data_IF_656224701410
#
_entry.id   IF_656224701410
#
_cell.length_a   1.000
_cell.length_b   1.000
_cell.length_c   1.000
_cell.angle_alpha   90.00
_cell.angle_beta   90.00
_cell.angle_gamma   90.00
#
_symmetry.space_group_name_H-M   'P 1'
#
loop_
_entity.id
_entity.type
_entity.pdbx_description
1 polymer ?
#
# COMPACT_ATOMS: atom_id res chain seq x y z
N UNK A 1 20.75 17.10 -26.32
CA UNK A 1 19.69 16.94 -26.24
C UNK A 1 19.02 17.04 -24.58
N UNK A 2 18.86 18.20 -24.46
CA UNK A 2 18.88 18.07 -22.62
C UNK A 2 17.03 17.94 -21.98
N UNK A 3 16.95 17.24 -21.96
CA UNK A 3 15.01 17.06 -21.10
C UNK A 3 15.09 18.36 -20.15
N UNK A 4 14.30 19.19 -20.91
CA UNK A 4 13.92 19.93 -19.44
C UNK A 4 12.99 19.09 -18.47
N UNK A 5 13.97 18.88 -17.44
CA UNK A 5 13.18 18.49 -16.41
C UNK A 5 12.27 19.71 -15.75
N UNK A 6 10.90 18.76 -15.17
CA UNK A 6 10.28 19.55 -14.53
C UNK A 6 10.89 20.54 -12.86
N UNK A 7 11.50 21.54 -13.33
CA UNK A 7 12.24 22.22 -11.96
C UNK A 7 10.71 22.86 -11.41
N UNK A 8 10.40 22.09 -10.26
CA UNK A 8 9.96 22.93 -9.51
C UNK A 8 9.14 22.35 -7.47
N UNK A 9 9.82 20.69 -7.67
CA UNK A 9 9.56 20.45 -6.50
C UNK A 9 10.67 19.20 -6.53
N UNK A 10 11.26 19.34 -6.98
CA UNK A 10 12.97 18.13 -7.03
C UNK A 10 12.74 16.88 -7.23
N UNK A 11 11.53 15.92 -7.33
CA UNK A 11 10.94 14.89 -7.60
C UNK A 11 11.21 13.80 -8.80
N UNK A 12 12.04 13.59 -8.43
CA UNK A 12 12.33 12.34 -10.02
C UNK A 12 11.07 11.53 -10.66
N UNK A 13 9.83 12.05 -11.14
CA UNK A 13 8.81 11.19 -11.26
C UNK A 13 8.70 9.90 -12.10
N UNK A 14 10.10 9.95 -12.82
CA UNK A 14 10.66 8.78 -13.24
C UNK A 14 11.42 7.47 -12.40
N UNK A 15 11.21 8.03 -11.61
CA UNK A 15 12.12 6.90 -10.42
C UNK A 15 11.29 6.38 -9.53
N UNK A 16 9.82 6.67 -9.93
CA UNK A 16 8.36 6.09 -9.01
C UNK A 16 7.76 4.71 -10.26
N UNK A 17 7.98 3.55 -9.43
CA UNK A 17 7.30 2.26 -10.12
C UNK A 17 6.26 2.02 -8.81
N UNK A 18 5.56 0.69 -9.73
CA UNK A 18 4.59 -0.01 -8.55
C UNK A 18 5.07 -0.80 -8.97
N UNK A 19 5.83 -1.56 -9.70
CA UNK A 19 6.27 -3.05 -10.35
C UNK A 19 7.76 -2.92 -9.80
N UNK A 20 8.55 -2.71 -8.68
CA UNK A 20 10.29 -3.16 -8.67
C UNK A 20 9.91 -4.14 -9.20
N UNK A 21 11.05 -4.01 -9.85
CA UNK A 21 12.15 -5.43 -10.37
C UNK A 21 12.90 -6.03 -9.25
N UNK A 22 13.44 -7.32 -9.36
CA UNK A 22 14.01 -7.86 -8.08
C UNK A 22 15.35 -7.20 -7.90
N UNK A 23 16.09 -6.66 -9.41
CA UNK A 23 17.51 -6.13 -9.27
C UNK A 23 17.56 -4.33 -9.10
N UNK A 24 16.24 -4.15 -8.71
CA UNK A 24 16.04 -2.45 -8.70
C UNK A 24 16.30 -2.51 -6.91
N UNK A 25 16.70 -1.15 -6.60
CA UNK A 25 17.22 -0.62 -5.19
C UNK A 25 16.18 0.24 -4.51
N UNK A 26 15.26 -0.27 -3.52
CA UNK A 26 14.46 0.70 -3.03
C UNK A 26 14.61 1.63 -2.14
N UNK A 27 14.31 2.80 -2.27
CA UNK A 27 14.75 3.76 -1.32
C UNK A 27 13.55 3.84 -0.44
N UNK A 28 12.30 4.34 -0.72
CA UNK A 28 10.83 4.44 0.10
C UNK A 28 9.89 4.00 -0.66
N UNK A 29 8.91 3.94 0.33
CA UNK A 29 7.27 3.78 0.20
C UNK A 29 6.79 4.79 -0.16
N UNK A 30 5.58 5.08 -0.78
CA UNK A 30 4.64 5.97 -1.13
C UNK A 30 3.24 5.60 -1.44
N UNK A 31 2.43 5.75 -0.28
CA UNK A 31 1.26 5.37 -0.68
C UNK A 31 0.55 6.30 -1.55
N UNK A 32 -0.61 5.86 -2.59
CA UNK A 32 -0.89 5.81 -3.19
C UNK A 32 -2.47 5.70 -3.63
N UNK A 33 -3.36 6.53 -4.08
CA UNK A 33 -5.01 6.65 -4.30
C UNK A 33 -4.89 6.70 -5.87
N UNK A 34 -5.40 5.48 -6.79
CA UNK A 34 -6.02 5.43 -8.25
C UNK A 34 -6.54 4.44 -8.43
N UNK A 35 -7.83 4.99 -9.52
CA UNK A 35 -8.48 3.80 -9.90
C UNK A 35 -8.03 2.45 -10.07
N UNK A 36 -8.87 1.46 -9.63
CA UNK A 36 -8.09 0.08 -9.37
C UNK A 36 -8.09 -1.13 -11.20
N UNK A 37 -8.35 -0.28 -12.35
CA UNK A 37 -8.16 -0.81 -13.24
C UNK A 37 -6.56 -0.39 -13.63
N UNK A 38 -6.25 0.91 -12.89
CA UNK A 38 -4.42 1.14 -13.34
C UNK A 38 -3.58 0.51 -12.58
N UNK A 39 -4.07 -0.23 -11.73
CA UNK A 39 -3.44 -0.93 -10.36
C UNK A 39 -3.23 -2.25 -10.94
N UNK A 40 -3.56 -2.62 -12.12
CA UNK A 40 -3.61 -4.44 -12.25
C UNK A 40 -2.16 -5.07 -11.84
N UNK A 41 -1.21 -4.53 -12.32
CA UNK A 41 0.23 -5.37 -12.20
C UNK A 41 0.95 -4.52 -11.11
N UNK A 42 0.70 -3.89 -10.33
CA UNK A 42 1.20 -3.71 -8.77
C UNK A 42 0.95 -4.57 -7.79
N UNK A 43 2.17 -5.19 -7.00
CA UNK A 43 2.18 -6.31 -6.09
C UNK A 43 1.29 -5.63 -4.76
N UNK A 44 1.41 -4.60 -4.44
CA UNK A 44 0.67 -4.39 -2.71
C UNK A 44 -0.31 -3.29 -4.09
N UNK A 45 -1.51 -4.16 -3.81
CA UNK A 45 -3.35 -3.19 -3.99
C UNK A 45 -3.87 -3.59 -2.93
N UNK A 46 -4.92 -2.97 -2.86
CA UNK A 46 -6.32 -3.41 -2.29
C UNK A 46 -7.29 -2.35 -2.79
N UNK A 47 -8.70 -2.61 -2.90
CA UNK A 47 -10.08 -1.95 -3.46
C UNK A 47 -10.75 -1.25 -2.50
N UNK A 48 -10.73 -0.45 -2.31
CA UNK A 48 -10.81 0.94 -1.33
C UNK A 48 -12.42 0.69 -1.61
N UNK A 49 -13.39 0.51 -0.95
CA UNK A 49 -14.76 0.65 -0.72
C UNK A 49 -15.74 1.59 0.03
N UNK A 50 -16.34 2.50 -0.04
CA UNK A 50 -17.17 3.35 0.92
C UNK A 50 -18.18 1.84 1.76
N UNK A 51 -17.88 2.37 2.65
CA UNK A 51 -18.29 1.64 4.36
C UNK A 51 -18.63 1.64 5.35
N UNK A 52 -18.78 1.27 6.48
CA UNK A 52 -19.10 1.61 7.98
C UNK A 52 -17.41 1.37 8.68
N UNK A 53 -16.93 0.59 8.20
CA UNK A 53 -15.80 0.60 9.27
C UNK A 53 -14.70 2.09 9.20
N UNK A 54 -14.55 2.64 10.15
CA UNK A 54 -13.43 3.61 10.11
C UNK A 54 -11.98 3.16 9.61
N UNK A 55 -11.56 4.55 9.22
CA UNK A 55 -10.24 4.44 8.62
C UNK A 55 -8.99 3.76 9.21
N UNK A 56 -8.75 4.17 10.19
CA UNK A 56 -7.68 3.90 11.02
C UNK A 56 -7.35 1.82 11.61
N UNK A 57 -9.55 1.29 11.37
CA UNK A 57 -9.14 -0.28 11.35
C UNK A 57 -8.80 -0.96 9.83
N UNK A 58 -9.20 -0.32 8.73
CA UNK A 58 -9.09 -0.56 7.72
C UNK A 58 -7.40 -0.27 7.01
N UNK A 59 -6.62 0.47 7.87
CA UNK A 59 -5.11 0.71 7.39
C UNK A 59 -5.09 -0.18 8.02
N UNK A 60 -4.99 -1.10 9.35
CA UNK A 60 -4.41 -1.59 9.98
C UNK A 60 -4.20 -3.05 9.26
N UNK A 61 -5.55 -3.15 8.74
CA UNK A 61 -5.92 -4.55 7.71
C UNK A 61 -5.37 -4.60 6.70
N UNK A 62 -5.13 -3.07 5.55
CA UNK A 62 -4.07 -3.40 4.83
C UNK A 62 -2.75 -3.19 5.11
N UNK A 63 -2.67 -3.05 5.90
CA UNK A 63 -0.56 -3.12 6.09
C UNK A 63 -0.80 -4.53 6.41
N UNK A 64 -1.57 -4.98 7.48
CA UNK A 64 -1.51 -6.79 7.15
C UNK A 64 -1.39 -7.44 6.38
N UNK A 65 -2.23 -6.84 5.14
CA UNK A 65 -2.17 -7.66 4.22
C UNK A 65 -1.09 -7.82 3.33
N UNK A 66 -0.34 -6.57 3.19
CA UNK A 66 0.88 -5.75 2.62
C UNK A 66 2.39 -6.65 3.06
N UNK A 67 2.27 -6.54 4.14
CA UNK A 67 3.13 -7.46 5.00
C UNK A 67 2.98 -9.12 4.93
N UNK A 68 1.93 -9.59 4.50
CA UNK A 68 1.52 -10.99 4.51
C UNK A 68 1.77 -11.64 2.89
N UNK A 69 1.90 -10.72 1.53
CA UNK A 69 1.91 -10.71 0.15
C UNK A 69 2.78 -11.74 0.03
N UNK A 70 2.59 -12.37 -0.55
CA UNK A 70 3.27 -14.06 -1.30
C UNK A 70 4.51 -12.75 -2.14
N UNK A 71 5.93 -13.49 -1.78
CA UNK A 71 6.85 -12.90 -2.32
C UNK A 71 7.23 -11.46 -1.44
N UNK A 72 6.67 -11.13 -0.67
CA UNK A 72 6.93 -9.95 0.26
C UNK A 72 8.19 -10.31 0.57
N UNK A 73 9.41 -9.14 0.40
CA UNK A 73 10.79 -9.57 0.75
C UNK A 73 10.81 -8.71 2.03
N UNK A 74 11.91 -8.82 3.26
CA UNK A 74 11.48 -8.38 4.21
C UNK A 74 12.27 -6.72 4.57
N UNK A 75 12.94 -6.27 3.41
CA UNK A 75 13.19 -5.08 3.03
C UNK A 75 12.20 -3.90 2.65
N UNK A 76 11.32 -4.75 1.62
CA UNK A 76 10.03 -4.01 1.56
C UNK A 76 9.01 -3.78 2.41
N UNK A 77 9.02 -4.92 3.82
CA UNK A 77 8.05 -4.86 4.91
C UNK A 77 8.55 -3.87 5.69
N UNK A 78 10.25 -3.41 5.89
CA UNK A 78 10.74 -2.24 6.37
C UNK A 78 10.04 -1.38 5.61
N UNK A 79 10.45 -1.18 4.41
CA UNK A 79 9.88 0.10 3.99
C UNK A 79 8.23 0.51 3.57
N UNK A 80 7.15 -0.31 3.85
CA UNK A 80 6.54 -0.38 4.44
C UNK A 80 5.75 0.08 5.90
N UNK A 81 6.64 -0.25 6.57
CA UNK A 81 6.40 0.42 7.95
C UNK A 81 6.84 1.40 8.35
N UNK A 82 8.20 1.72 7.48
CA UNK A 82 8.94 3.30 8.25
C UNK A 82 7.94 4.30 7.14
N UNK A 83 6.97 4.22 6.19
CA UNK A 83 6.16 5.08 5.99
C UNK A 83 4.80 5.70 6.91
N UNK A 84 4.70 7.20 7.28
CA UNK A 84 4.09 7.52 8.56
C UNK A 84 2.54 7.11 8.58
N UNK A 85 1.71 6.60 9.33
CA UNK A 85 0.93 6.45 9.75
C UNK A 85 -0.44 7.68 8.85
N UNK A 86 0.29 9.17 9.49
CA UNK A 86 -0.37 10.30 8.32
C UNK A 86 -0.61 10.18 6.75
N UNK A 87 0.19 9.48 5.84
CA UNK A 87 0.58 9.77 4.62
C UNK A 87 -0.69 8.56 4.32
N UNK A 88 -0.73 7.30 4.77
CA UNK A 88 -1.63 6.00 4.52
C UNK A 88 -2.91 6.52 4.79
N UNK A 89 -3.38 7.67 5.65
CA UNK A 89 -4.56 8.02 6.13
C UNK A 89 -4.82 8.82 4.37
N UNK A 90 -4.67 9.87 3.86
CA UNK A 90 -4.40 10.59 2.69
C UNK A 90 -4.98 10.02 1.61
N UNK A 91 -4.47 8.78 1.76
CA UNK A 91 -4.92 7.91 0.40
C UNK A 91 -6.11 7.15 0.46
N UNK A 92 -6.82 6.92 2.21
CA UNK A 92 -8.01 6.37 2.36
C UNK A 92 -9.28 6.89 2.27
N UNK A 93 -10.64 6.83 2.24
CA UNK A 93 -11.62 7.34 2.40
C UNK A 93 -12.04 7.10 3.99
N UNK A 94 -12.68 8.26 4.44
CA UNK A 94 -13.10 7.99 5.79
C UNK A 94 -14.54 7.13 5.64
N UNK A 95 -14.91 5.97 6.55
CA UNK A 95 -15.69 5.32 6.68
C UNK A 95 -15.42 3.88 5.39
N UNK A 96 -14.40 3.33 5.31
CA UNK A 96 -14.05 2.37 4.12
C UNK A 96 -13.97 0.76 4.51
N UNK A 97 -14.68 0.18 3.64
CA UNK A 97 -13.91 -1.81 3.90
C UNK A 97 -12.80 -1.47 2.56
N UNK A 98 -11.94 -2.56 3.07
CA UNK A 98 -11.22 -3.11 2.37
C UNK A 98 -11.48 -4.35 1.71
N UNK A 99 -11.02 -4.76 0.10
CA UNK A 99 -11.52 -5.92 -0.45
C UNK A 99 -10.29 -5.94 -1.12
N UNK A 100 -9.68 -7.51 -0.88
CA UNK A 100 -8.44 -7.89 -2.13
C UNK A 100 -8.71 -9.28 -1.62
N UNK A 101 -7.84 -10.02 -2.88
CA UNK A 101 -7.42 -11.67 -2.65
C UNK A 101 -6.25 -11.59 -1.33
N UNK A 102 -7.51 -12.22 -0.39
CA UNK A 102 -6.48 -12.92 1.06
C UNK A 102 -7.09 -12.05 2.02
N UNK A 103 -8.12 -11.15 2.66
CA UNK A 103 -8.35 -10.65 3.08
C UNK A 103 -9.29 -11.28 4.09
N UNK A 104 -9.83 -12.43 3.43
CA UNK A 104 -10.64 -13.64 4.40
C UNK A 104 -9.61 -14.28 5.53
N UNK A 105 -8.22 -14.11 4.84
CA UNK A 105 -7.15 -14.94 5.74
C UNK A 105 -6.98 -14.02 7.25
N UNK A 106 -6.69 -12.67 6.77
CA UNK A 106 -6.41 -11.62 7.85
C UNK A 106 -7.39 -11.44 8.81
N UNK A 107 -9.07 -11.18 7.98
CA UNK A 107 -9.82 -11.25 9.90
C UNK A 107 -10.05 -13.05 10.14
N UNK A 108 -9.44 -14.06 10.08
CA UNK A 108 -9.34 -15.39 10.76
C UNK A 108 -8.52 -15.04 11.91
N UNK A 109 -7.52 -14.27 12.44
CA UNK A 109 -6.70 -14.56 13.00
C UNK A 109 -7.18 -13.63 14.69
N UNK A 110 -8.49 -13.16 14.57
CA UNK A 110 -9.04 -12.28 16.36
C UNK A 110 -10.09 -13.42 16.34
N UNK A 111 -9.74 -14.35 16.64
CA UNK A 111 -11.01 -15.36 17.25
C UNK A 111 -10.49 -16.38 17.98
N UNK A 112 -9.36 -16.33 18.34
CA UNK A 112 -8.65 -17.36 19.35
C UNK A 112 -8.25 -16.88 20.68
N UNK A 113 -9.01 -16.65 21.47
CA UNK A 113 -8.65 -16.49 22.59
C UNK A 113 -9.58 -16.97 23.76
N UNK A 114 -9.76 -17.86 23.79
CA UNK A 114 -10.77 -18.89 24.67
C UNK A 114 -10.17 -19.53 26.04
N UNK A 115 -9.90 -18.91 27.05
CA UNK A 115 -9.66 -19.56 28.74
C UNK A 115 -9.16 -18.30 29.23
#
# INVERSE_FOLDING_TARGET
MEEMTAKGLGVNLTSLTGKPLPTDELLYCVPVCAPYETLKDYKYKVKVIPGMEKKGKALKLCLDLFLHTEGATDFEKDLIKAVPEADWHLTLISNCKLSAAGIVNAKGKKGAKKK
#
